data_IF_207979391092
#
_entry.id   IF_207979391092
#
_cell.length_a   1.000
_cell.length_b   1.000
_cell.length_c   1.000
_cell.angle_alpha   90.00
_cell.angle_beta   90.00
_cell.angle_gamma   90.00
#
_symmetry.space_group_name_H-M   'P 1'
#
loop_
_entity.id
_entity.type
_entity.pdbx_description
1 polymer ?
#
# COMPACT_ATOMS: atom_id res chain seq x y z
N UNK A 1 10.81 -10.08 -7.18
CA UNK A 1 11.13 -9.14 -6.07
C UNK A 1 11.02 -9.90 -4.87
N UNK A 2 10.95 -10.51 -3.96
CA UNK A 2 11.16 -10.69 -2.93
C UNK A 2 12.63 -11.84 -2.56
N UNK A 3 13.23 -12.35 -3.05
CA UNK A 3 14.24 -13.41 -3.18
C UNK A 3 15.50 -12.55 -2.70
N UNK A 4 16.01 -13.08 -1.73
CA UNK A 4 17.30 -12.57 -1.78
C UNK A 4 17.03 -11.04 -0.78
N UNK A 5 16.23 -10.61 -0.73
CA UNK A 5 15.62 -9.17 0.10
C UNK A 5 15.99 -8.94 2.10
N UNK A 6 16.25 -10.07 2.79
CA UNK A 6 16.19 -10.04 3.92
C UNK A 6 14.93 -10.10 4.63
N UNK A 7 14.97 -9.29 5.45
CA UNK A 7 13.60 -9.11 6.35
C UNK A 7 12.50 -8.21 5.80
N UNK A 8 11.50 -8.83 5.45
CA UNK A 8 10.22 -8.47 4.89
C UNK A 8 9.25 -7.72 5.77
N UNK A 9 8.68 -6.93 6.17
CA UNK A 9 7.71 -6.29 7.00
C UNK A 9 6.49 -5.92 6.19
N UNK A 10 5.39 -6.21 6.60
CA UNK A 10 3.48 -5.89 6.41
C UNK A 10 2.84 -5.05 7.35
N UNK A 11 2.86 -3.73 6.23
CA UNK A 11 1.14 -3.30 7.17
C UNK A 11 0.13 -4.05 6.15
N UNK A 12 -0.72 -3.70 7.09
CA UNK A 12 -2.28 -3.95 6.01
C UNK A 12 -3.18 -2.91 6.99
N UNK A 13 -4.00 -2.11 5.50
CA UNK A 13 -4.99 -1.30 6.56
C UNK A 13 -6.15 -1.46 5.41
N UNK A 14 -7.24 -1.44 6.15
CA UNK A 14 -8.93 -0.98 5.42
C UNK A 14 -9.94 -0.10 5.48
N UNK A 15 -10.48 0.57 4.33
CA UNK A 15 -10.94 1.75 4.60
C UNK A 15 -11.90 1.63 3.53
N UNK A 16 -13.40 2.44 3.43
CA UNK A 16 -14.36 2.46 3.14
C UNK A 16 -14.75 4.17 3.11
N UNK A 17 -15.38 4.38 1.81
CA UNK A 17 -16.14 5.51 1.01
C UNK A 17 -15.03 6.81 0.53
N UNK A 18 -15.43 7.40 0.15
CA UNK A 18 -14.68 8.07 -1.17
C UNK A 18 -13.02 8.58 -0.69
N UNK A 19 -12.82 8.38 -0.03
CA UNK A 19 -10.88 8.50 0.02
C UNK A 19 -10.57 6.85 0.94
N UNK A 20 -11.06 5.75 0.52
CA UNK A 20 -10.89 4.39 1.30
C UNK A 20 -9.35 4.61 0.74
N UNK A 21 -9.08 4.49 -0.40
CA UNK A 21 -7.55 4.16 -0.72
C UNK A 21 -6.34 5.02 -0.28
N UNK A 22 -6.73 6.14 0.01
CA UNK A 22 -5.47 7.24 0.52
C UNK A 22 -5.67 6.90 2.24
N UNK A 23 -6.82 6.25 3.12
CA UNK A 23 -6.87 6.24 4.58
C UNK A 23 -6.74 5.01 5.13
N UNK A 24 -6.87 3.92 3.78
CA UNK A 24 -6.43 2.48 4.22
C UNK A 24 -5.04 2.00 4.02
N UNK A 25 -4.40 3.06 3.34
CA UNK A 25 -2.50 2.85 2.97
C UNK A 25 -2.35 4.15 4.19
N UNK A 26 -2.63 4.97 4.40
CA UNK A 26 -2.16 5.28 6.00
C UNK A 26 -2.39 4.46 7.16
N UNK A 27 -3.20 3.73 7.29
CA UNK A 27 -3.44 3.02 8.07
C UNK A 27 -2.51 1.39 7.95
N UNK A 28 -2.11 1.21 6.44
CA UNK A 28 -1.05 -0.16 6.31
C UNK A 28 0.75 0.58 6.95
N UNK A 29 0.70 1.41 6.36
CA UNK A 29 1.97 2.23 6.90
C UNK A 29 1.95 2.41 8.46
N UNK A 30 0.84 2.67 8.88
CA UNK A 30 0.81 2.88 10.78
C UNK A 30 0.58 1.84 11.32
N UNK A 31 0.75 0.59 10.46
CA UNK A 31 0.06 -0.78 10.65
C UNK A 31 1.25 -1.05 11.94
N UNK A 32 0.59 -1.77 13.33
CA UNK A 32 1.17 -2.30 14.45
C UNK A 32 2.30 -3.56 13.98
N UNK A 33 2.35 -4.09 13.04
CA UNK A 33 2.59 -5.16 11.94
C UNK A 33 4.38 -4.70 11.45
N UNK A 34 4.05 -2.92 10.81
CA UNK A 34 5.67 -2.59 10.74
C UNK A 34 6.35 -2.24 12.04
N UNK A 35 7.06 -2.67 12.82
CA UNK A 35 7.55 -2.81 14.16
C UNK A 35 8.92 -1.65 13.14
N UNK A 36 9.22 -1.67 12.40
CA UNK A 36 9.99 -0.89 11.99
C UNK A 36 9.62 0.24 11.05
N UNK A 37 9.71 1.60 11.07
CA UNK A 37 9.17 2.95 9.85
C UNK A 37 9.52 2.22 8.66
N UNK A 38 8.54 2.31 7.42
CA UNK A 38 9.04 2.14 5.97
C UNK A 38 10.22 2.64 5.75
N UNK A 39 10.13 3.65 6.47
CA UNK A 39 11.90 4.55 6.21
C UNK A 39 12.90 4.09 6.01
N UNK A 40 13.81 3.50 5.29
CA UNK A 40 14.57 3.32 4.98
C UNK A 40 14.47 1.45 4.13
N UNK A 41 13.09 1.13 3.43
CA UNK A 41 12.60 0.17 2.49
C UNK A 41 13.64 0.44 0.89
N UNK A 42 13.86 -0.67 0.85
CA UNK A 42 14.91 -0.41 -0.88
C UNK A 42 13.74 -0.69 -1.81
N UNK A 43 12.78 -1.91 -1.69
CA UNK A 43 11.57 -2.40 -2.61
C UNK A 43 10.01 -2.36 -1.35
N UNK A 44 9.47 -1.63 -2.45
CA UNK A 44 8.28 -2.10 -1.89
C UNK A 44 7.05 -2.57 -2.81
N UNK A 45 6.12 -3.88 -2.16
CA UNK A 45 5.19 -4.28 -2.83
C UNK A 45 3.84 -3.43 -2.56
N UNK A 46 2.99 -2.94 -3.08
CA UNK A 46 2.02 -2.43 -2.72
C UNK A 46 0.80 -2.96 -3.73
N UNK A 47 -0.24 -3.95 -2.87
CA UNK A 47 -1.29 -4.18 -3.71
C UNK A 47 -2.81 -3.50 -2.45
N UNK A 48 -3.19 -3.13 -3.66
CA UNK A 48 -4.71 -2.76 -3.44
C UNK A 48 -5.64 -3.32 -3.89
N UNK A 49 -6.54 -3.79 -3.28
CA UNK A 49 -7.78 -4.60 -3.29
C UNK A 49 -9.43 -4.06 -3.25
N UNK A 50 -9.59 -3.86 -3.91
CA UNK A 50 -11.34 -2.96 -4.19
C UNK A 50 -12.18 -3.77 -5.25
N UNK A 51 -13.07 -3.08 -4.94
CA UNK A 51 -14.33 -3.61 -6.15
C UNK A 51 -14.41 -3.16 -7.44
N UNK A 52 -15.43 -3.05 -8.03
CA UNK A 52 -15.34 -2.80 -9.71
C UNK A 52 -14.80 -1.42 -9.38
N UNK A 53 -15.54 -0.35 -8.98
CA UNK A 53 -15.13 0.98 -8.88
C UNK A 53 -13.63 1.30 -8.31
N UNK A 54 -12.17 0.81 -8.23
CA UNK A 54 -11.25 0.78 -8.09
C UNK A 54 -10.75 1.66 -9.15
N UNK A 55 -10.28 2.91 -9.25
CA UNK A 55 -9.72 2.98 -10.32
C UNK A 55 -8.38 3.69 -10.44
N UNK A 56 -7.82 4.32 -11.24
CA UNK A 56 -5.96 4.55 -11.27
C UNK A 56 -5.75 5.38 -10.43
N UNK A 57 -7.09 6.54 -10.19
CA UNK A 57 -6.61 7.39 -9.41
C UNK A 57 -6.29 7.34 -7.76
N UNK A 58 -7.34 6.63 -7.28
CA UNK A 58 -6.95 5.87 -5.97
C UNK A 58 -5.94 4.95 -5.80
N UNK A 59 -5.31 4.18 -6.72
CA UNK A 59 -4.40 3.48 -6.96
C UNK A 59 -3.14 4.21 -6.94
N UNK A 60 -3.30 5.72 -7.54
CA UNK A 60 -1.34 6.63 -7.82
C UNK A 60 -2.08 7.43 -6.49
N UNK A 61 -2.72 7.75 -5.68
CA UNK A 61 -3.17 8.00 -4.63
C UNK A 61 -2.20 7.12 -3.08
N UNK A 62 -2.29 6.04 -2.93
CA UNK A 62 -1.92 5.29 -2.25
C UNK A 62 -0.03 4.97 -2.36
N UNK A 63 0.02 5.10 -4.29
CA UNK A 63 1.73 4.63 -4.26
C UNK A 63 2.29 6.19 -3.83
N UNK A 64 1.03 7.20 -3.84
CA UNK A 64 2.24 8.59 -3.33
C UNK A 64 2.46 8.80 -2.10
N UNK A 65 1.45 8.17 -0.91
CA UNK A 65 1.26 8.47 0.49
C UNK A 65 2.54 7.37 0.79
N UNK A 66 2.89 6.28 -0.15
CA UNK A 66 3.73 5.23 0.44
C UNK A 66 5.09 5.74 0.12
N UNK A 67 5.71 6.33 -1.38
CA UNK A 67 6.29 6.86 -1.50
C UNK A 67 6.98 8.03 -0.78
N UNK A 68 6.10 9.11 -0.38
CA UNK A 68 6.17 10.14 0.60
C UNK A 68 6.44 10.03 2.22
N UNK A 69 5.96 8.52 2.32
CA UNK A 69 6.45 8.37 3.62
C UNK A 69 7.86 7.88 3.69
N UNK A 70 8.20 7.15 2.53
CA UNK A 70 9.97 6.71 2.28
C UNK A 70 10.99 7.65 2.16
N UNK A 71 11.82 8.01 2.53
CA UNK A 71 12.82 8.97 2.13
C UNK A 71 13.43 8.72 1.24
N UNK A 72 13.85 7.06 0.73
CA UNK A 72 14.61 7.10 -0.01
C UNK A 72 14.24 6.55 -1.23
N UNK A 73 15.00 6.79 -2.66
CA UNK A 73 14.21 6.37 -3.81
C UNK A 73 14.12 4.66 -3.71
N UNK A 74 12.53 4.70 -3.41
CA UNK A 74 12.39 3.29 -3.35
C UNK A 74 11.89 2.56 -4.62
N UNK A 75 12.21 1.33 -5.51
CA UNK A 75 11.41 0.86 -6.28
C UNK A 75 9.96 0.00 -5.44
N UNK A 76 9.05 0.62 -5.81
CA UNK A 76 7.91 0.20 -5.78
C UNK A 76 6.68 0.26 -6.81
N UNK A 77 6.27 -1.63 -6.51
CA UNK A 77 5.64 -2.32 -7.19
C UNK A 77 4.30 -2.08 -6.79
N UNK A 78 3.33 -1.66 -7.99
CA UNK A 78 1.74 -1.61 -7.27
C UNK A 78 1.38 -2.84 -7.74
N UNK A 79 0.06 -3.34 -7.07
CA UNK A 79 -0.87 -4.33 -7.96
C UNK A 79 -1.81 -3.96 -7.77
N UNK A 80 -3.26 -3.94 -8.42
CA UNK A 80 -4.25 -3.59 -8.41
C UNK A 80 -5.10 -5.24 -8.56
N UNK A 81 -5.93 -5.50 -7.39
CA UNK A 81 -6.88 -6.82 -7.53
C UNK A 81 -8.17 -6.48 -7.34
N UNK A 82 -9.22 -6.48 -8.18
CA UNK A 82 -10.76 -6.30 -8.53
C UNK A 82 -11.19 -7.76 -7.94
N UNK A 83 -11.70 -7.68 -6.57
CA UNK A 83 -12.35 -8.46 -6.26
C UNK A 83 -14.14 -7.77 -6.14
N UNK A 84 -14.96 -9.01 -6.76
CA UNK A 84 -16.28 -8.40 -7.17
C UNK A 84 -17.01 -8.87 -5.64
N UNK A 85 -16.53 -9.33 -4.60
CA UNK A 85 -17.21 -9.79 -3.46
C UNK A 85 -16.76 -8.38 -2.03
N UNK A 86 -16.19 -7.16 -2.37
CA UNK A 86 -15.36 -6.12 -1.57
C UNK A 86 -16.86 -5.21 -2.24
N UNK A 87 -18.03 -5.03 -1.45
CA UNK A 87 -18.43 -3.89 -2.02
C UNK A 87 -17.92 -2.52 -0.50
N UNK A 88 -18.15 -1.51 -1.35
CA UNK A 88 -17.85 -0.07 -0.75
C UNK A 88 -17.45 0.29 0.87
#
# INVERSE_FOLDING_TARGET
>A
VMQDQGTALMGIGTASGENRTAEATKKAISSPLLEVSIDGAEQILLNISGGEDLTLFEAQDAAEIVGAASSSEVNIIFGTTINDRLDD
#
